data_IF_629556769532
#
_entry.id   IF_629556769532
#
_cell.length_a   1.000
_cell.length_b   1.000
_cell.length_c   1.000
_cell.angle_alpha   90.00
_cell.angle_beta   90.00
_cell.angle_gamma   90.00
#
_symmetry.space_group_name_H-M   'P 1'
#
loop_
_entity.id
_entity.type
_entity.pdbx_description
1 polymer ?
#
# COMPACT_ATOMS: atom_id res chain seq x y z
N UNK A 1 -10.38 22.12 6.96
CA UNK A 1 -11.45 22.67 6.00
C UNK A 1 -12.50 21.73 6.74
N UNK A 2 -13.72 22.18 6.56
CA UNK A 2 -14.66 21.57 7.51
C UNK A 2 -15.45 20.95 5.86
N UNK A 3 -15.62 19.42 5.99
CA UNK A 3 -16.13 18.53 4.68
C UNK A 3 -17.29 18.13 4.99
N UNK A 4 -17.94 18.35 6.18
CA UNK A 4 -19.33 17.73 6.82
C UNK A 4 -20.76 18.41 7.13
N UNK A 5 -20.24 19.89 6.28
CA UNK A 5 -21.30 21.02 7.38
C UNK A 5 -22.91 20.89 7.08
N UNK A 6 -23.31 19.84 6.28
CA UNK A 6 -24.92 19.61 5.99
C UNK A 6 -25.27 18.29 6.89
N UNK A 7 -24.69 17.36 7.76
CA UNK A 7 -25.05 16.46 8.62
C UNK A 7 -25.82 16.72 9.89
N UNK A 8 -26.71 17.14 9.66
CA UNK A 8 -27.17 17.79 11.37
C UNK A 8 -27.71 16.70 12.00
N UNK A 9 -28.19 15.50 11.98
CA UNK A 9 -29.11 14.68 12.86
C UNK A 9 -28.32 12.47 12.45
N UNK A 10 -26.87 13.12 11.66
CA UNK A 10 -26.46 11.43 12.53
C UNK A 10 -27.31 10.66 11.32
N UNK A 11 -28.42 10.74 10.68
CA UNK A 11 -29.08 10.24 9.49
C UNK A 11 -29.30 10.70 8.25
N UNK A 12 -28.57 9.74 7.41
CA UNK A 12 -28.72 9.57 5.73
C UNK A 12 -30.12 9.31 5.53
N UNK A 13 -31.05 9.89 4.81
CA UNK A 13 -32.29 9.50 4.58
C UNK A 13 -32.36 9.58 2.98
N UNK A 14 -32.78 8.27 2.65
CA UNK A 14 -33.40 8.27 1.13
C UNK A 14 -34.35 9.56 0.69
N UNK A 15 -33.54 9.93 -0.44
CA UNK A 15 -33.89 11.81 -0.84
C UNK A 15 -35.44 11.29 -1.61
N UNK A 16 -35.86 10.51 -2.08
CA UNK A 16 -37.24 9.98 -2.27
C UNK A 16 -38.45 9.45 -1.61
N UNK A 17 -37.75 9.01 -0.58
CA UNK A 17 -38.73 7.90 0.03
C UNK A 17 -38.69 8.62 1.82
N UNK A 18 -37.58 9.37 2.56
CA UNK A 18 -37.32 8.99 3.66
C UNK A 18 -36.40 7.77 4.40
N UNK A 19 -36.82 6.97 3.97
CA UNK A 19 -36.21 5.61 4.94
C UNK A 19 -34.87 5.79 4.78
N UNK A 20 -34.35 4.98 5.99
CA UNK A 20 -32.84 5.36 6.31
C UNK A 20 -31.93 3.83 6.28
N UNK A 21 -33.20 2.80 5.22
CA UNK A 21 -32.43 1.67 5.69
C UNK A 21 -31.65 1.51 3.50
N UNK A 22 -30.96 2.06 3.49
CA UNK A 22 -29.96 2.57 2.39
C UNK A 22 -28.78 1.43 2.62
N UNK A 23 -28.42 0.79 1.33
CA UNK A 23 -26.90 0.02 1.21
C UNK A 23 -26.37 0.66 0.16
N UNK A 24 -25.07 0.05 -0.12
CA UNK A 24 -23.89 0.31 -1.62
C UNK A 24 -24.44 -0.72 -2.45
N UNK A 25 -24.68 -0.36 -3.52
CA UNK A 25 -24.77 -1.11 -4.72
C UNK A 25 -23.68 -1.20 -5.24
N UNK A 26 -22.83 -2.72 -5.02
CA UNK A 26 -21.17 -2.98 -5.25
C UNK A 26 -21.18 -2.63 -7.13
N UNK A 27 -21.92 -3.13 -7.84
CA UNK A 27 -22.33 -3.03 -9.04
C UNK A 27 -21.65 -2.21 -9.65
N UNK A 28 -22.78 -0.91 -9.18
CA UNK A 28 -22.16 0.54 -9.68
C UNK A 28 -21.40 1.36 -8.74
N UNK A 29 -21.10 1.49 -7.09
CA UNK A 29 -20.97 2.12 -6.67
C UNK A 29 -21.61 3.22 -5.90
N UNK A 30 -23.08 2.94 -6.52
CA UNK A 30 -24.36 3.88 -6.02
C UNK A 30 -24.82 3.39 -4.48
N UNK A 31 -25.34 4.36 -3.82
CA UNK A 31 -26.14 3.76 -2.75
C UNK A 31 -27.45 3.47 -3.41
N UNK A 32 -28.33 2.62 -2.47
CA UNK A 32 -29.31 2.28 -2.55
C UNK A 32 -30.19 2.23 -1.65
N UNK A 33 -31.84 2.68 -1.78
CA UNK A 33 -32.89 2.89 -0.90
C UNK A 33 -33.80 1.23 -1.06
N UNK A 34 -33.16 0.21 0.42
CA UNK A 34 -33.93 -0.83 0.25
C UNK A 34 -35.68 -1.06 0.53
N UNK A 35 -36.16 0.02 0.67
CA UNK A 35 -37.37 0.31 0.62
C UNK A 35 -38.20 0.91 -0.67
N UNK A 36 -37.68 1.56 -0.97
CA UNK A 36 -38.09 2.37 -2.43
C UNK A 36 -37.32 2.27 -4.02
N UNK A 37 -36.10 1.50 -3.40
CA UNK A 37 -35.51 0.57 -4.11
C UNK A 37 -34.71 1.84 -5.19
N UNK A 38 -35.09 3.34 -5.09
CA UNK A 38 -34.41 4.38 -5.22
C UNK A 38 -32.83 4.02 -5.56
N UNK A 39 -31.76 4.37 -6.59
CA UNK A 39 -30.59 4.40 -6.49
C UNK A 39 -30.40 6.42 -6.51
N UNK A 40 -29.31 6.62 -5.95
CA UNK A 40 -28.74 8.09 -5.61
C UNK A 40 -27.45 8.17 -6.15
N UNK A 41 -27.26 8.80 -6.55
CA UNK A 41 -25.44 9.34 -6.89
C UNK A 41 -24.82 9.84 -6.04
N UNK A 42 -23.28 9.48 -6.19
CA UNK A 42 -22.51 9.68 -4.88
C UNK A 42 -21.81 10.98 -5.02
N UNK A 43 -21.99 11.81 -3.54
CA UNK A 43 -21.36 13.13 -3.66
C UNK A 43 -20.06 13.31 -4.00
N UNK A 44 -18.94 13.79 -4.86
CA UNK A 44 -17.55 14.35 -4.60
C UNK A 44 -17.82 15.31 -3.02
N UNK A 45 -16.37 14.98 -2.78
CA UNK A 45 -15.79 15.97 -2.09
C UNK A 45 -15.22 17.31 -2.68
N UNK A 46 -15.96 18.18 -2.75
CA UNK A 46 -16.09 19.51 -3.14
C UNK A 46 -14.96 20.43 -3.03
N UNK A 47 -14.74 20.20 -1.18
CA UNK A 47 -14.04 21.36 -0.37
C UNK A 47 -13.14 21.30 -0.38
N UNK A 48 -12.32 20.79 -1.60
CA UNK A 48 -10.70 20.53 -1.47
C UNK A 48 -10.03 20.99 -3.18
N UNK A 49 -8.86 21.62 -3.03
CA UNK A 49 -8.53 22.23 -4.30
C UNK A 49 -7.95 20.93 -5.52
N UNK A 50 -8.39 21.20 -6.89
CA UNK A 50 -8.85 20.08 -7.68
C UNK A 50 -6.91 20.61 -8.72
N UNK A 51 -6.78 21.64 -8.67
CA UNK A 51 -5.48 21.97 -9.33
C UNK A 51 -4.55 21.80 -8.07
N UNK A 52 -3.82 20.73 -8.16
CA UNK A 52 -2.81 20.19 -7.40
C UNK A 52 -1.46 21.13 -7.64
N UNK A 53 -1.42 21.60 -8.65
CA UNK A 53 -0.03 22.58 -8.88
C UNK A 53 -0.30 23.77 -7.93
N UNK A 54 -1.88 24.27 -7.58
CA UNK A 54 -2.19 25.64 -7.08
C UNK A 54 -1.79 25.55 -5.32
N UNK A 55 -1.58 24.14 -5.20
CA UNK A 55 -1.83 23.88 -3.59
C UNK A 55 -0.37 24.77 -3.06
N UNK A 56 -0.89 25.27 -1.90
CA UNK A 56 0.32 26.29 -1.09
C UNK A 56 0.22 26.20 0.16
N UNK A 57 0.52 25.82 0.87
CA UNK A 57 0.59 25.60 2.57
C UNK A 57 0.31 24.03 2.78
N UNK A 58 -0.11 23.62 4.36
CA UNK A 58 -0.54 22.80 4.49
C UNK A 58 -2.38 22.83 4.89
N UNK A 59 -3.35 21.92 3.93
CA UNK A 59 -4.32 21.85 3.77
C UNK A 59 -5.30 20.51 4.34
N UNK A 60 -5.63 20.61 5.26
CA UNK A 60 -6.11 19.17 6.04
C UNK A 60 -7.31 19.43 6.30
N UNK A 61 -7.58 18.16 5.86
CA UNK A 61 -9.51 17.97 5.95
C UNK A 61 -9.72 17.86 7.14
N UNK A 62 -11.20 18.10 7.37
CA UNK A 62 -11.53 17.84 8.86
C UNK A 62 -11.64 16.40 9.73
N UNK A 63 -11.72 15.20 8.58
CA UNK A 63 -11.35 13.65 9.33
C UNK A 63 -10.16 13.31 9.08
N UNK A 64 -8.86 14.13 8.31
CA UNK A 64 -7.76 14.20 8.94
C UNK A 64 -7.17 15.12 9.94
N UNK A 65 -7.93 15.83 10.61
CA UNK A 65 -7.25 16.45 11.80
C UNK A 65 -6.52 15.59 13.12
N UNK A 66 -6.13 16.29 14.04
CA UNK A 66 -5.42 15.72 14.96
C UNK A 66 -6.68 14.92 15.75
N UNK A 67 -6.16 13.36 16.18
CA UNK A 67 -7.19 12.94 17.18
C UNK A 67 -6.51 13.40 18.41
N UNK A 68 -7.87 14.00 19.20
CA UNK A 68 -8.07 14.79 20.86
C UNK A 68 -8.14 13.22 21.80
N UNK A 69 -6.98 13.07 22.63
CA UNK A 69 -6.55 11.77 22.91
C UNK A 69 -8.04 12.08 23.96
N UNK A 70 -8.30 12.84 24.77
CA UNK A 70 -9.69 13.10 25.82
C UNK A 70 -10.69 12.88 25.04
N UNK A 71 -11.10 12.66 23.70
CA UNK A 71 -12.20 12.91 23.14
C UNK A 71 -13.24 11.38 24.01
N UNK A 72 -14.45 11.21 23.98
CA UNK A 72 -15.21 10.52 24.42
C UNK A 72 -15.79 9.76 23.34
N UNK A 73 -15.20 8.30 23.27
CA UNK A 73 -15.98 7.29 22.54
C UNK A 73 -17.15 7.21 22.24
N UNK A 74 -17.89 7.55 22.99
CA UNK A 74 -19.13 7.56 23.68
C UNK A 74 -20.14 8.95 23.07
N UNK A 75 -21.05 8.81 21.79
CA UNK A 75 -21.53 9.85 21.31
C UNK A 75 -23.10 9.82 21.36
N UNK A 76 -24.02 10.31 21.92
CA UNK A 76 -25.40 10.30 22.12
C UNK A 76 -25.98 11.00 20.84
N UNK A 77 -26.79 10.69 19.99
CA UNK A 77 -27.62 10.88 18.91
C UNK A 77 -29.01 11.29 19.51
N UNK A 78 -29.43 12.13 19.14
CA UNK A 78 -31.06 11.97 19.32
C UNK A 78 -31.81 11.66 17.38
N UNK A 79 -32.78 10.87 17.84
CA UNK A 79 -33.24 10.46 16.50
C UNK A 79 -34.44 11.16 15.96
N UNK A 80 -34.03 11.68 15.11
CA UNK A 80 -34.83 12.46 13.99
C UNK A 80 -36.53 11.85 13.77
N UNK A 81 -36.67 10.94 14.11
CA UNK A 81 -38.03 10.08 14.05
C UNK A 81 -38.72 9.80 15.05
N UNK A 82 -38.07 9.51 15.97
CA UNK A 82 -39.04 9.58 17.27
C UNK A 82 -38.54 9.94 18.23
N UNK A 83 -37.52 10.74 18.42
CA UNK A 83 -37.34 11.66 19.79
C UNK A 83 -35.90 11.39 20.42
N UNK A 84 -35.94 10.04 20.52
CA UNK A 84 -35.25 9.10 21.07
C UNK A 84 -33.81 9.37 21.20
N UNK A 85 -32.69 9.14 22.22
CA UNK A 85 -31.63 9.30 22.46
C UNK A 85 -30.85 7.96 22.35
N UNK A 86 -29.88 7.23 21.77
CA UNK A 86 -29.34 6.56 21.28
C UNK A 86 -27.79 7.20 21.56
N UNK A 87 -26.76 5.78 22.61
CA UNK A 87 -25.52 6.37 22.84
C UNK A 87 -24.99 5.10 21.53
N UNK A 88 -23.78 5.27 21.05
CA UNK A 88 -23.19 5.10 20.06
C UNK A 88 -21.80 5.08 20.71
N UNK A 89 -20.87 3.61 20.99
CA UNK A 89 -19.50 3.90 21.01
C UNK A 89 -18.76 4.17 19.92
N UNK A 90 -18.38 4.86 19.60
CA UNK A 90 -17.76 4.91 17.57
C UNK A 90 -16.04 4.49 17.90
N UNK A 91 -15.32 4.02 19.08
CA UNK A 91 -14.63 2.93 18.79
C UNK A 91 -15.07 1.32 18.63
N UNK A 92 -15.97 1.07 18.34
CA UNK A 92 -16.32 -0.24 17.81
C UNK A 92 -17.32 -0.02 16.78
N UNK A 93 -18.28 1.06 17.05
CA UNK A 93 -18.96 0.78 15.64
C UNK A 93 -19.59 2.56 15.40
N UNK A 94 -19.46 2.93 13.94
CA UNK A 94 -19.69 4.17 13.73
C UNK A 94 -21.83 4.38 13.65
N UNK A 95 -22.28 3.43 13.39
CA UNK A 95 -23.80 3.59 13.05
C UNK A 95 -24.21 2.56 14.62
N UNK A 96 -25.46 2.64 14.53
CA UNK A 96 -26.86 2.06 15.59
C UNK A 96 -27.94 2.04 15.35
N UNK A 97 -28.53 1.32 15.83
CA UNK A 97 -30.42 1.15 15.55
C UNK A 97 -31.21 1.66 16.82
N UNK A 98 -31.74 2.38 16.67
CA UNK A 98 -32.88 2.91 17.47
C UNK A 98 -33.82 2.05 17.83
N UNK A 99 -34.04 1.51 19.07
CA UNK A 99 -34.54 0.19 19.66
C UNK A 99 -36.44 1.13 19.10
N UNK A 100 -36.48 1.89 19.34
CA UNK A 100 -37.73 2.41 19.10
C UNK A 100 -38.68 2.17 18.26
N UNK A 101 -37.77 3.00 16.63
CA UNK A 101 -38.71 3.37 15.94
C UNK A 101 -37.59 2.37 14.49
N UNK A 102 -36.68 1.95 14.84
CA UNK A 102 -35.89 0.92 14.15
C UNK A 102 -34.93 1.75 12.86
N UNK A 103 -34.57 2.78 12.82
CA UNK A 103 -33.78 4.12 12.28
C UNK A 103 -32.87 3.75 12.32
N UNK A 104 -31.48 3.20 11.47
CA UNK A 104 -30.05 3.80 11.48
C UNK A 104 -29.65 4.64 11.71
N UNK A 105 -28.81 5.00 12.66
CA UNK A 105 -28.31 6.55 13.48
C UNK A 105 -26.92 6.02 12.83
N UNK A 106 -25.92 6.91 12.57
CA UNK A 106 -24.54 7.03 12.23
C UNK A 106 -23.76 8.36 12.66
N UNK A 107 -23.08 8.12 12.57
CA UNK A 107 -21.94 9.30 12.77
C UNK A 107 -21.44 9.85 11.73
N UNK A 108 -22.09 10.85 10.78
CA UNK A 108 -21.80 11.85 10.04
C UNK A 108 -21.20 12.52 10.25
N UNK A 109 -21.28 13.44 11.84
CA UNK A 109 -20.45 14.31 12.12
C UNK A 109 -19.04 13.78 12.11
N UNK A 110 -18.25 14.61 12.11
CA UNK A 110 -16.81 14.75 12.92
C UNK A 110 -16.38 14.50 13.85
N UNK A 111 -16.30 13.97 14.54
CA UNK A 111 -15.50 13.27 15.86
C UNK A 111 -14.08 13.56 15.98
N UNK A 112 -13.82 14.21 16.80
CA UNK A 112 -11.94 14.29 17.15
C UNK A 112 -11.67 13.39 17.37
N UNK A 113 -11.92 11.85 17.55
CA UNK A 113 -11.57 10.87 18.22
C UNK A 113 -11.09 9.98 16.40
N UNK A 114 -11.14 10.73 15.36
CA UNK A 114 -11.07 9.80 14.21
C UNK A 114 -11.89 9.03 13.48
N UNK A 115 -13.09 9.17 14.25
CA UNK A 115 -14.17 8.08 13.55
C UNK A 115 -15.09 8.02 12.34
N UNK A 116 -14.89 9.51 11.61
CA UNK A 116 -15.42 9.75 10.75
C UNK A 116 -14.43 10.52 9.23
N UNK A 117 -14.09 9.88 8.36
CA UNK A 117 -13.32 9.91 7.48
C UNK A 117 -13.70 10.83 6.60
N UNK A 118 -13.14 12.09 5.61
CA UNK A 118 -13.66 12.88 5.18
C UNK A 118 -14.36 12.38 3.52
N UNK A 119 -13.68 11.08 3.07
CA UNK A 119 -14.13 10.69 2.03
C UNK A 119 -13.90 8.51 2.40
N UNK A 120 -14.77 8.23 1.69
CA UNK A 120 -14.57 7.05 1.72
C UNK A 120 -14.79 6.27 -0.09
N UNK A 121 -14.44 4.96 -0.67
CA UNK A 121 -13.91 4.66 -1.70
C UNK A 121 -15.12 3.49 -1.61
N UNK A 122 -16.22 3.31 -2.43
CA UNK A 122 -17.10 2.49 -2.52
C UNK A 122 -16.52 1.30 -3.09
N UNK A 123 -17.11 -0.39 -2.43
CA UNK A 123 -16.42 -1.62 -3.12
C UNK A 123 -16.95 -1.60 -4.08
N UNK A 124 -15.99 -2.06 -4.94
CA UNK A 124 -16.77 -2.47 -6.34
C UNK A 124 -17.02 -3.94 -6.59
N UNK A 125 -16.25 -4.82 -5.99
CA UNK A 125 -16.15 -5.97 -6.50
C UNK A 125 -17.30 -6.58 -5.15
N UNK A 126 -18.08 -7.66 -5.62
CA UNK A 126 -18.60 -7.94 -4.74
C UNK A 126 -17.93 -9.51 -3.95
N UNK A 127 -18.69 -9.97 -2.75
CA UNK A 127 -17.98 -10.64 -2.01
C UNK A 127 -17.86 -12.16 -2.64
N UNK A 128 -18.46 -12.80 -3.43
CA UNK A 128 -18.21 -13.57 -4.22
C UNK A 128 -17.43 -13.72 -4.52
N UNK A 129 -17.19 -12.70 -5.84
CA UNK A 129 -15.99 -12.80 -6.59
C UNK A 129 -14.75 -12.62 -5.75
N UNK A 130 -15.14 -11.73 -4.52
CA UNK A 130 -13.45 -11.75 -3.38
C UNK A 130 -13.07 -13.23 -2.96
N UNK A 131 -14.46 -14.01 -3.06
CA UNK A 131 -13.99 -15.47 -2.28
C UNK A 131 -13.13 -16.31 -3.16
N UNK A 132 -13.93 -16.18 -5.00
CA UNK A 132 -13.29 -16.96 -5.30
C UNK A 132 -11.70 -16.49 -5.65
N UNK A 133 -11.57 -14.74 -5.72
CA UNK A 133 -10.38 -14.62 -5.59
C UNK A 133 -8.87 -15.05 -4.85
N UNK A 134 -9.85 -15.21 -3.18
CA UNK A 134 -9.04 -16.07 -2.21
C UNK A 134 -8.88 -17.44 -2.67
N UNK A 135 -9.87 -17.67 -2.94
CA UNK A 135 -9.78 -19.79 -3.52
C UNK A 135 -8.95 -19.99 -4.09
N UNK A 136 -8.70 -19.45 -4.83
CA UNK A 136 -8.16 -18.89 -6.22
C UNK A 136 -6.23 -18.98 -5.78
N UNK A 137 -5.90 -17.95 -5.32
CA UNK A 137 -4.89 -17.65 -4.71
C UNK A 137 -4.19 -18.58 -3.24
N UNK A 138 -4.80 -19.20 -2.23
CA UNK A 138 -4.87 -20.51 -1.97
C UNK A 138 -4.16 -21.72 -2.70
N UNK A 139 -5.52 -21.97 -3.50
CA UNK A 139 -5.14 -23.11 -4.03
C UNK A 139 -3.84 -23.71 -4.85
N UNK A 140 -3.60 -21.68 -5.16
CA UNK A 140 -1.83 -22.30 -5.93
C UNK A 140 -0.90 -21.91 -4.95
N UNK A 141 -1.32 -22.64 -3.63
CA UNK A 141 -0.27 -22.70 -2.39
C UNK A 141 -0.84 -24.05 -1.46
N UNK A 142 -1.51 -24.87 -2.24
CA UNK A 142 -2.08 -25.87 -1.25
C UNK A 142 -1.18 -26.89 -1.11
N UNK A 143 0.02 -26.91 -1.94
CA UNK A 143 1.13 -28.12 -1.60
C UNK A 143 1.66 -27.71 -0.29
N UNK A 144 2.36 -26.88 -0.42
CA UNK A 144 3.21 -26.86 0.99
C UNK A 144 1.88 -26.05 2.48
N UNK A 145 1.01 -25.81 2.00
CA UNK A 145 0.19 -25.43 2.88
C UNK A 145 -0.02 -26.49 4.32
N UNK A 146 -0.22 -25.69 5.22
CA UNK A 146 -0.09 -26.44 6.69
C UNK A 146 -2.02 -27.30 6.84
N UNK A 147 -1.71 -28.80 7.36
CA UNK A 147 -2.32 -29.42 6.98
C UNK A 147 -4.24 -28.54 7.85
N UNK A 148 -3.84 -28.46 8.99
CA UNK A 148 -4.63 -27.76 9.71
C UNK A 148 -5.78 -26.87 9.18
N UNK A 149 -4.52 -25.90 8.20
CA UNK A 149 -4.77 -24.19 7.77
C UNK A 149 -5.75 -24.96 6.70
N UNK A 150 -5.45 -25.83 5.34
CA UNK A 150 -6.22 -26.52 4.90
C UNK A 150 -7.33 -27.38 5.28
N UNK A 151 -8.19 -27.94 6.36
CA UNK A 151 -8.84 -28.04 6.67
C UNK A 151 -9.94 -27.38 7.12
N UNK A 152 -9.49 -26.35 7.80
CA UNK A 152 -10.02 -24.93 8.50
C UNK A 152 -10.40 -23.80 7.28
N UNK A 153 -9.83 -23.98 6.46
CA UNK A 153 -9.81 -22.69 5.16
C UNK A 153 -11.22 -22.83 4.64
N UNK A 154 -12.87 -22.11 5.07
CA UNK A 154 -13.53 -21.68 4.25
C UNK A 154 -13.17 -20.69 4.10
N UNK A 155 -13.90 -19.92 2.85
CA UNK A 155 -14.35 -18.58 1.83
C UNK A 155 -15.33 -17.76 3.02
N UNK A 156 -16.18 -18.77 3.55
CA UNK A 156 -17.19 -18.26 3.98
C UNK A 156 -16.94 -16.93 5.08
N UNK A 157 -15.83 -17.03 5.78
CA UNK A 157 -14.95 -16.09 6.49
C UNK A 157 -14.45 -14.74 6.23
N UNK A 158 -14.61 -14.79 4.71
CA UNK A 158 -14.07 -13.50 4.05
C UNK A 158 -14.84 -12.56 4.65
N UNK A 159 -14.51 -11.62 5.06
CA UNK A 159 -14.93 -9.84 5.60
C UNK A 159 -14.80 -9.14 4.88
N UNK A 160 -15.41 -7.96 4.77
CA UNK A 160 -15.39 -6.34 3.80
C UNK A 160 -15.24 -5.16 4.92
N UNK A 161 -13.64 -5.04 4.81
CA UNK A 161 -13.53 -4.05 5.59
C UNK A 161 -13.07 -3.18 4.99
N UNK A 162 -13.81 -1.61 5.76
CA UNK A 162 -12.93 -0.65 5.19
C UNK A 162 -11.81 0.10 6.32
N UNK A 163 -10.36 -0.13 5.75
CA UNK A 163 -9.23 0.44 6.32
C UNK A 163 -8.99 2.24 6.25
N UNK A 164 -8.73 2.51 7.74
CA UNK A 164 -8.19 3.70 7.08
C UNK A 164 -6.93 4.04 6.84
N UNK A 165 -6.91 5.42 5.46
CA UNK A 165 -5.98 5.92 5.02
C UNK A 165 -5.91 7.08 4.63
N UNK A 166 -4.96 7.52 4.65
CA UNK A 166 -4.88 9.08 4.22
C UNK A 166 -4.00 8.81 3.03
N UNK A 167 -4.84 10.14 2.61
CA UNK A 167 -4.95 10.39 0.81
C UNK A 167 -4.13 11.84 0.66
N UNK A 168 -2.76 11.71 0.06
CA UNK A 168 -2.24 12.81 0.41
C UNK A 168 -1.45 13.30 -1.56
N UNK A 169 -1.72 14.72 -1.72
CA UNK A 169 -1.70 15.17 -2.59
C UNK A 169 -0.69 16.38 -2.76
N UNK A 170 0.00 16.48 -3.05
CA UNK A 170 1.40 17.73 -2.81
C UNK A 170 2.05 18.15 -4.16
N UNK A 171 2.20 19.56 -4.04
CA UNK A 171 2.83 20.43 -5.11
C UNK A 171 4.39 20.35 -4.54
N UNK A 172 5.17 20.05 -5.45
CA UNK A 172 6.63 19.69 -5.13
C UNK A 172 7.82 20.27 -6.11
N UNK A 173 8.76 20.78 -5.61
CA UNK A 173 9.67 21.08 -6.52
C UNK A 173 11.38 20.10 -6.17
N UNK A 174 11.91 19.91 -7.22
CA UNK A 174 13.27 18.91 -6.87
C UNK A 174 14.30 19.17 -7.83
N UNK A 175 15.27 19.00 -6.97
CA UNK A 175 16.37 19.71 -7.44
C UNK A 175 17.20 17.76 -7.36
N UNK A 176 17.78 17.50 -8.43
CA UNK A 176 18.40 16.01 -7.76
C UNK A 176 19.98 16.61 -8.51
N UNK A 177 20.78 16.38 -8.25
CA UNK A 177 22.39 16.64 -8.81
C UNK A 177 22.90 15.12 -8.49
N UNK A 178 24.08 14.66 -9.14
CA UNK A 178 25.03 13.77 -9.44
C UNK A 178 25.75 13.44 -10.79
N UNK A 179 26.02 12.35 -10.62
CA UNK A 179 26.76 12.23 -12.16
C UNK A 179 26.24 10.68 -12.38
N UNK A 180 26.39 10.61 -13.81
CA UNK A 180 25.61 9.37 -14.66
C UNK A 180 27.07 8.99 -15.68
N UNK A 181 26.71 7.72 -15.60
CA UNK A 181 27.30 6.74 -16.79
C UNK A 181 27.08 6.48 -18.28
N UNK A 182 27.10 6.72 -19.08
CA UNK A 182 26.96 6.04 -20.70
C UNK A 182 28.36 5.04 -20.86
N UNK A 183 28.10 3.77 -20.83
CA UNK A 183 28.78 2.62 -21.60
C UNK A 183 28.94 3.15 -23.19
N UNK A 184 30.33 2.99 -23.60
CA UNK A 184 31.48 2.82 -24.71
C UNK A 184 31.54 2.13 -24.87
N UNK A 185 31.67 1.29 -24.47
CA UNK A 185 32.82 0.11 -24.93
C UNK A 185 32.98 -1.28 -23.89
N UNK A 186 31.89 -2.56 -24.11
CA UNK A 186 32.35 -3.45 -23.33
C UNK A 186 33.06 -4.87 -24.09
N UNK A 187 34.17 -5.09 -23.19
CA UNK A 187 34.83 -6.76 -24.18
C UNK A 187 35.28 -7.36 -22.89
N UNK A 188 35.41 -8.39 -23.31
CA UNK A 188 35.78 -9.66 -22.28
C UNK A 188 37.82 -10.23 -22.79
N UNK A 189 38.23 -10.22 -21.52
CA UNK A 189 39.40 -10.20 -21.96
C UNK A 189 40.30 -11.63 -21.10
N UNK A 190 40.55 -12.71 -21.71
CA UNK A 190 41.39 -13.84 -20.82
C UNK A 190 42.34 -13.31 -19.43
N UNK A 191 41.78 -14.15 -18.60
CA UNK A 191 42.90 -13.57 -17.71
C UNK A 191 43.31 -14.82 -16.69
N UNK A 192 44.25 -15.99 -17.55
CA UNK A 192 44.17 -17.62 -17.05
C UNK A 192 43.59 -18.21 -17.41
N UNK A 193 42.80 -18.94 -16.73
CA UNK A 193 41.52 -20.04 -17.41
C UNK A 193 39.72 -19.09 -16.67
N UNK A 194 40.03 -17.78 -16.34
CA UNK A 194 38.79 -16.79 -16.56
C UNK A 194 38.65 -15.95 -17.28
N UNK A 195 37.66 -15.77 -17.73
CA UNK A 195 37.26 -14.47 -18.48
C UNK A 195 36.75 -13.27 -17.53
N UNK A 196 37.35 -11.90 -17.66
CA UNK A 196 36.95 -11.01 -17.34
C UNK A 196 36.13 -10.16 -18.02
N UNK A 197 35.44 -9.46 -18.06
CA UNK A 197 34.70 -8.50 -18.68
C UNK A 197 34.71 -7.24 -18.53
N UNK A 198 34.94 -5.94 -19.01
CA UNK A 198 35.54 -4.81 -18.80
C UNK A 198 34.59 -4.00 -19.63
N UNK A 199 34.73 -2.74 -19.30
CA UNK A 199 33.83 -1.58 -19.52
C UNK A 199 34.42 -0.41 -19.59
N UNK A 200 34.34 0.84 -21.03
CA UNK A 200 34.27 1.80 -20.82
C UNK A 200 33.49 2.80 -20.58
N UNK A 201 33.25 4.03 -19.56
CA UNK A 201 31.98 4.83 -19.95
C UNK A 201 32.81 6.18 -20.02
N UNK A 202 31.20 6.94 -20.39
CA UNK A 202 31.68 8.39 -20.18
C UNK A 202 30.79 8.99 -19.13
N UNK A 203 31.96 10.16 -18.21
CA UNK A 203 31.15 10.64 -16.87
C UNK A 203 30.68 11.64 -17.31
N UNK A 204 29.46 11.88 -16.96
CA UNK A 204 28.81 13.65 -16.56
C UNK A 204 28.65 13.52 -15.42
N UNK A 205 28.41 15.03 -15.48
CA UNK A 205 27.41 15.64 -14.47
C UNK A 205 26.24 15.77 -14.70
N UNK A 206 25.42 15.24 -14.12
CA UNK A 206 24.01 15.32 -13.85
C UNK A 206 22.78 15.88 -13.28
N UNK A 207 22.02 17.05 -13.92
CA UNK A 207 21.28 17.80 -12.95
C UNK A 207 19.87 17.72 -13.83
N UNK A 208 19.24 17.92 -12.53
CA UNK A 208 17.53 17.63 -13.09
C UNK A 208 16.99 18.94 -12.09
N UNK A 209 16.29 19.58 -12.77
CA UNK A 209 14.97 20.91 -11.56
C UNK A 209 13.78 20.70 -12.26
N UNK A 210 13.21 20.20 -11.60
CA UNK A 210 11.57 20.10 -12.38
C UNK A 210 10.37 20.44 -11.30
N UNK A 211 9.21 21.12 -11.23
CA UNK A 211 8.07 20.82 -10.33
C UNK A 211 7.64 19.60 -10.58
N UNK A 212 6.70 19.12 -9.76
CA UNK A 212 6.32 17.91 -9.30
C UNK A 212 4.88 18.03 -8.95
N UNK A 213 3.83 17.42 -10.02
CA UNK A 213 2.45 17.16 -8.72
C UNK A 213 2.61 15.69 -8.56
N UNK A 214 2.01 15.45 -7.02
CA UNK A 214 1.99 13.67 -6.74
C UNK A 214 0.52 13.84 -6.32
N UNK A 215 -0.34 13.43 -7.08
CA UNK A 215 -1.66 13.28 -6.86
C UNK A 215 -2.11 11.62 -6.20
N UNK A 216 -2.96 11.82 -4.69
CA UNK A 216 -3.54 10.92 -4.48
C UNK A 216 -2.32 9.72 -3.89
N UNK A 217 -1.40 9.82 -3.13
CA UNK A 217 -0.13 9.37 -2.50
C UNK A 217 -0.91 8.51 -1.36
N UNK A 218 -1.06 7.27 -1.10
CA UNK A 218 -2.01 6.65 -0.34
C UNK A 218 -1.28 5.96 0.84
N UNK A 219 -1.32 6.41 2.10
CA UNK A 219 -0.40 5.98 3.27
C UNK A 219 -1.42 5.10 4.51
N UNK A 220 -1.49 3.66 5.08
CA UNK A 220 -2.27 3.61 5.63
C UNK A 220 -1.93 3.99 6.90
N UNK A 221 -3.32 4.31 7.52
CA UNK A 221 -3.18 5.14 9.09
C UNK A 221 -3.39 4.70 10.52
N UNK A 222 -3.77 3.40 10.09
CA UNK A 222 -3.22 2.42 11.85
C UNK A 222 -1.88 2.17 11.54
N UNK A 223 -1.50 2.80 12.62
CA UNK A 223 -0.28 2.19 13.52
C UNK A 223 0.05 0.81 14.12
N UNK A 224 -0.80 -0.28 13.92
CA UNK A 224 -0.70 -1.52 13.63
C UNK A 224 -0.41 -2.17 12.53
N UNK A 225 -1.15 -1.87 11.70
CA UNK A 225 -0.90 -2.21 10.35
C UNK A 225 0.48 -1.35 9.55
N UNK A 226 0.51 -0.21 9.83
CA UNK A 226 2.33 0.45 9.49
C UNK A 226 3.36 -0.42 10.28
N UNK A 227 3.35 -0.86 11.36
CA UNK A 227 4.04 -1.76 12.10
C UNK A 227 4.96 -3.04 11.21
N UNK A 228 4.89 -3.27 10.01
CA UNK A 228 5.79 -4.44 9.07
C UNK A 228 6.56 -5.08 9.75
N UNK A 229 6.96 -4.74 10.93
CA UNK A 229 8.19 -5.44 11.58
C UNK A 229 7.56 -6.83 12.58
N UNK A 230 6.35 -6.36 12.58
CA UNK A 230 4.97 -7.02 13.94
C UNK A 230 6.16 -8.94 13.07
N UNK A 231 6.33 -9.57 14.54
CA UNK A 231 6.24 -10.96 14.19
C UNK A 231 5.23 -11.88 14.74
N UNK A 232 4.30 -10.90 14.94
CA UNK A 232 2.99 -11.95 15.52
C UNK A 232 1.94 -12.04 14.41
N UNK A 233 2.26 -10.98 13.01
CA UNK A 233 1.06 -10.58 12.06
C UNK A 233 1.81 -10.38 10.92
N UNK A 234 1.06 -10.25 9.49
CA UNK A 234 1.32 -10.41 8.46
C UNK A 234 1.05 -8.82 7.84
N UNK A 235 1.33 -7.54 8.45
CA UNK A 235 0.74 -6.37 7.96
C UNK A 235 1.46 -6.02 7.14
N UNK A 236 2.41 -6.75 6.36
CA UNK A 236 3.14 -6.25 4.67
C UNK A 236 2.00 -6.27 3.78
N UNK A 237 1.09 -7.76 4.03
CA UNK A 237 0.11 -7.77 3.29
C UNK A 237 -1.08 -6.70 3.09
N UNK A 238 -1.47 -6.35 3.96
CA UNK A 238 -2.37 -5.27 3.69
C UNK A 238 -1.61 -3.66 3.06
N UNK A 239 -0.76 -3.87 3.01
CA UNK A 239 -0.18 -2.16 2.02
C UNK A 239 0.41 -3.03 0.46
N UNK A 240 0.48 -4.24 0.59
CA UNK A 240 0.78 -4.78 -0.80
C UNK A 240 -0.54 -4.98 -1.41
N UNK A 241 -1.92 -4.29 -1.46
CA UNK A 241 -2.61 -4.61 -2.21
C UNK A 241 -2.92 -3.60 -3.03
N UNK A 242 -2.66 -1.98 -2.71
CA UNK A 242 -2.09 -0.91 -3.39
C UNK A 242 -1.60 -1.25 -4.43
N UNK A 243 -2.61 -0.29 -5.52
CA UNK A 243 -2.57 0.72 -5.59
C UNK A 243 -4.36 0.99 -5.56
N UNK A 244 -5.33 1.79 -4.77
CA UNK A 244 -6.31 1.82 -5.03
C UNK A 244 -6.57 3.00 -5.68
N UNK A 245 -7.44 2.92 -6.56
CA UNK A 245 -8.31 4.27 -7.64
C UNK A 245 -9.13 5.37 -6.82
N UNK A 246 -8.42 6.21 -6.23
CA UNK A 246 -8.35 6.87 -5.11
C UNK A 246 -9.57 8.55 -5.83
N UNK A 247 -9.37 8.65 -7.38
CA UNK A 247 -9.86 9.24 -8.17
C UNK A 247 -11.66 9.09 -7.71
N UNK A 248 -11.98 8.22 -7.48
CA UNK A 248 -12.81 7.11 -7.37
C UNK A 248 -13.64 7.81 -5.99
N UNK A 249 -13.20 7.94 -5.18
CA UNK A 249 -13.55 8.61 -3.91
C UNK A 249 -14.69 9.36 -4.00
N UNK A 250 -15.57 9.37 -3.09
CA UNK A 250 -16.85 10.40 -2.77
C UNK A 250 -16.81 10.59 -1.26
N UNK A 251 -17.45 11.90 -1.32
CA UNK A 251 -17.69 12.48 0.36
C UNK A 251 -18.03 11.48 1.46
N UNK A 252 -17.99 11.20 2.48
CA UNK A 252 -18.27 10.32 3.80
C UNK A 252 -19.86 10.40 3.43
N UNK A 253 -20.68 9.31 3.61
CA UNK A 253 -21.49 9.05 4.35
C UNK A 253 -21.95 7.44 4.38
N UNK A 254 -21.64 7.73 5.97
CA UNK A 254 -22.14 6.41 6.81
C UNK A 254 -22.92 5.00 5.94
N UNK A 255 -24.16 5.57 5.35
CA UNK A 255 -24.64 4.00 4.29
C UNK A 255 -23.42 2.98 4.15
N UNK A 256 -22.44 3.97 3.26
CA UNK A 256 -21.20 2.92 2.35
C UNK A 256 -20.88 1.98 3.73
N UNK A 257 -20.90 2.26 4.77
CA UNK A 257 -19.97 0.98 5.89
C UNK A 257 -21.33 -0.12 6.21
N UNK A 258 -22.84 -0.16 5.92
CA UNK A 258 -23.66 -0.79 6.16
C UNK A 258 -23.39 -2.12 5.77
N UNK A 259 -22.88 -3.28 6.64
CA UNK A 259 -22.70 -4.61 6.25
C UNK A 259 -21.64 -5.13 5.86
N UNK A 260 -20.33 -3.89 6.08
CA UNK A 260 -19.32 -3.93 6.23
C UNK A 260 -18.69 -3.66 7.97
N UNK A 261 -17.34 -3.53 7.90
CA UNK A 261 -16.89 -3.14 9.47
C UNK A 261 -15.64 -2.74 8.97
N UNK A 262 -15.11 -1.78 9.76
CA UNK A 262 -14.00 -0.80 9.36
C UNK A 262 -13.58 -0.62 10.92
N UNK A 263 -11.97 -0.36 10.62
CA UNK A 263 -11.02 0.19 11.82
C UNK A 263 -11.07 1.82 11.85
N UNK A 264 -10.85 2.18 12.87
CA UNK A 264 -10.59 3.62 13.27
C UNK A 264 -8.55 3.99 13.39
N UNK A 265 -8.92 4.63 12.61
CA UNK A 265 -7.60 5.75 12.54
C UNK A 265 -7.09 6.14 13.58
N UNK A 266 -5.56 5.97 13.70
CA UNK A 266 -5.12 6.25 15.30
C UNK A 266 -3.50 6.58 15.05
N UNK A 267 -3.49 7.25 13.87
CA UNK A 267 -2.23 8.21 13.26
C UNK A 267 -3.03 9.70 12.84
N UNK A 268 -1.66 10.57 13.83
CA UNK A 268 -2.28 11.71 13.51
C UNK A 268 -1.06 12.22 11.91
N UNK A 269 -1.37 13.53 11.18
CA UNK A 269 -1.20 13.84 10.06
C UNK A 269 0.96 14.38 10.07
N UNK A 270 0.92 14.74 11.50
CA UNK A 270 2.59 14.71 12.04
C UNK A 270 3.15 13.27 11.77
N UNK A 271 2.32 12.41 12.64
CA UNK A 271 3.09 11.18 12.43
C UNK A 271 3.31 10.95 11.37
N UNK A 272 2.90 11.35 10.14
CA UNK A 272 2.70 10.60 8.90
C UNK A 272 4.13 11.48 8.01
N UNK A 273 4.09 12.50 8.48
CA UNK A 273 4.92 13.73 7.25
C UNK A 273 5.87 13.13 7.05
N UNK A 274 6.68 12.18 7.54
CA UNK A 274 8.49 11.80 7.81
C UNK A 274 8.54 10.88 6.52
N UNK A 275 7.17 9.85 6.61
CA UNK A 275 6.96 8.71 5.50
C UNK A 275 6.52 9.29 4.41
N UNK A 276 5.83 10.49 4.49
CA UNK A 276 5.09 10.85 2.99
C UNK A 276 6.07 11.55 2.52
N UNK A 277 6.90 12.38 3.03
CA UNK A 277 8.28 13.15 2.62
C UNK A 277 8.86 12.17 2.27
N UNK A 278 9.74 11.26 2.45
CA UNK A 278 10.24 10.23 1.95
C UNK A 278 9.75 9.03 0.81
N UNK A 279 8.47 8.90 1.11
CA UNK A 279 7.90 8.56 -0.56
C UNK A 279 7.73 9.17 -1.51
N UNK A 280 7.78 10.84 -1.41
CA UNK A 280 7.62 11.85 -2.13
C UNK A 280 9.01 12.09 -2.81
N UNK A 281 9.91 12.30 -2.08
CA UNK A 281 11.19 11.81 -2.73
C UNK A 281 11.40 10.65 -3.31
N UNK A 282 11.38 9.59 -3.24
CA UNK A 282 11.14 8.21 -4.18
C UNK A 282 10.60 8.31 -5.38
N UNK A 283 9.50 8.37 -5.50
CA UNK A 283 8.63 9.17 -6.66
C UNK A 283 8.94 10.08 -7.56
N UNK A 284 9.77 11.38 -7.04
CA UNK A 284 10.21 12.47 -7.66
C UNK A 284 11.95 11.78 -8.66
N UNK A 285 12.72 10.90 -7.86
CA UNK A 285 13.60 10.14 -8.12
C UNK A 285 13.33 9.57 -9.23
N UNK A 286 12.27 8.71 -9.14
CA UNK A 286 11.56 7.85 -10.06
C UNK A 286 10.76 8.30 -11.27
N UNK A 287 10.07 9.61 -10.93
CA UNK A 287 9.33 10.43 -12.04
C UNK A 287 11.28 10.96 -13.06
N UNK A 288 12.22 10.90 -12.82
CA UNK A 288 13.36 11.82 -13.12
C UNK A 288 14.07 10.80 -14.06
N UNK A 289 13.78 9.65 -13.68
CA UNK A 289 14.41 8.04 -14.51
C UNK A 289 13.69 7.89 -15.60
N UNK A 290 12.99 8.58 -16.17
CA UNK A 290 12.45 9.10 -18.04
C UNK A 290 13.38 10.42 -18.20
N UNK A 291 14.65 10.73 -17.88
CA UNK A 291 15.07 11.54 -18.36
C UNK A 291 16.59 11.39 -18.79
N UNK A 292 16.88 10.34 -17.62
CA UNK A 292 17.70 9.31 -17.69
C UNK A 292 18.33 8.03 -18.80
N UNK A 293 17.95 8.30 -19.55
CA UNK A 293 17.73 6.59 -20.56
C UNK A 293 18.98 6.66 -21.41
N UNK A 294 19.79 7.48 -21.13
CA UNK A 294 21.21 7.71 -22.06
C UNK A 294 22.22 7.44 -20.87
N UNK A 295 21.91 7.27 -19.73
CA UNK A 295 22.77 7.03 -18.80
C UNK A 295 22.46 5.32 -17.86
N UNK A 296 22.73 4.68 -19.26
CA UNK A 296 22.76 2.73 -19.11
C UNK A 296 23.36 2.04 -18.17
N UNK A 297 24.43 2.43 -17.74
CA UNK A 297 25.01 2.04 -16.52
C UNK A 297 24.43 2.34 -14.95
N UNK A 298 23.81 3.64 -15.08
CA UNK A 298 22.94 3.84 -13.86
C UNK A 298 23.49 5.60 -13.63
N UNK A 299 22.85 6.01 -12.42
CA UNK A 299 22.83 7.76 -11.80
C UNK A 299 22.80 7.50 -10.62
N UNK A 300 23.95 8.13 -10.38
CA UNK A 300 24.32 8.71 -8.60
C UNK A 300 23.90 10.06 -8.44
N UNK A 301 22.31 10.07 -7.79
CA UNK A 301 22.64 11.18 -6.90
C UNK A 301 22.55 11.63 -5.76
N UNK A 302 23.80 12.96 -5.61
CA UNK A 302 25.19 13.08 -4.87
C UNK A 302 24.33 13.59 -3.40
N UNK A 303 23.22 15.08 -4.56
CA UNK A 303 22.63 16.09 -3.70
C UNK A 303 20.97 15.78 -4.01
N UNK A 304 19.78 15.36 -3.10
CA UNK A 304 18.48 15.20 -3.42
C UNK A 304 17.52 15.62 -2.89
N UNK A 305 17.41 17.41 -3.20
CA UNK A 305 16.60 18.49 -2.56
C UNK A 305 14.74 17.95 -3.24
N UNK A 306 13.70 17.83 -2.42
CA UNK A 306 12.32 17.94 -2.59
C UNK A 306 11.89 18.80 -1.51
N UNK A 307 11.52 20.29 -2.08
CA UNK A 307 11.07 21.57 -1.49
C UNK A 307 9.24 20.67 -1.57
N UNK A 308 8.24 21.27 -0.26
CA UNK A 308 7.06 21.17 -0.69
C UNK A 308 6.60 22.30 -0.70
N UNK A 309 5.89 22.72 -1.75
CA UNK A 309 5.06 23.99 -1.80
C UNK A 309 3.99 23.83 -1.21
N UNK A 310 3.21 22.80 -1.52
CA UNK A 310 1.76 22.96 -0.80
C UNK A 310 1.43 20.74 -0.71
N UNK A 311 0.61 20.63 0.60
CA UNK A 311 0.18 19.29 0.66
C UNK A 311 -1.40 19.81 1.10
N UNK A 312 -2.25 18.57 0.70
CA UNK A 312 -3.36 17.66 1.34
C UNK A 312 -3.81 16.77 1.70
N UNK A 313 -4.11 16.92 2.92
CA UNK A 313 -4.43 15.73 3.35
C UNK A 313 -5.75 15.34 3.54
N UNK A 314 -6.27 13.89 2.79
CA UNK A 314 -8.20 13.23 3.42
C UNK A 314 -8.04 12.22 4.24
N UNK A 315 -8.64 11.98 5.16
CA UNK A 315 -8.29 10.52 5.62
C UNK A 315 -9.75 10.00 5.03
N UNK A 316 -9.37 8.95 4.60
CA UNK A 316 -10.58 7.66 3.38
C UNK A 316 -10.61 6.40 4.31
N UNK A 317 -11.64 5.67 3.66
CA UNK A 317 -11.79 4.26 4.05
C UNK A 317 -11.53 3.63 2.59
N UNK A 318 -10.80 3.15 2.50
CA UNK A 318 -10.21 1.98 1.32
C UNK A 318 -11.34 0.77 1.25
N UNK A 319 -11.39 0.25 0.50
CA UNK A 319 -12.64 -1.44 0.56
C UNK A 319 -11.44 -2.31 0.49
N UNK A 320 -11.33 -3.18 1.37
CA UNK A 320 -10.50 -4.68 1.20
C UNK A 320 -11.40 -5.85 1.57
N UNK A 321 -11.40 -6.95 0.94
CA UNK A 321 -12.00 -8.34 1.37
C UNK A 321 -11.11 -8.68 2.03
N UNK A 322 -11.29 -9.34 2.95
CA UNK A 322 -9.89 -9.67 4.02
C UNK A 322 -10.28 -11.24 4.93
N UNK A 323 -9.35 -12.11 4.71
CA UNK A 323 -9.50 -13.44 5.31
C UNK A 323 -8.49 -13.01 6.13
N UNK A 324 -8.43 -13.96 7.56
CA UNK A 324 -7.67 -13.64 8.77
C UNK A 324 -7.26 -15.86 8.95
N UNK A 325 -6.44 -15.90 9.68
CA UNK A 325 -6.06 -16.71 10.36
C UNK A 325 -5.25 -16.95 11.29
N UNK A 326 -5.55 -17.65 12.34
CA UNK A 326 -4.69 -17.85 13.59
C UNK A 326 -4.04 -19.01 14.05
N UNK A 327 -2.60 -18.81 13.25
CA UNK A 327 -1.43 -19.75 12.88
C UNK A 327 -0.90 -20.41 14.88
N UNK A 328 -1.45 -21.00 15.36
CA UNK A 328 -0.98 -21.39 16.84
C UNK A 328 -0.29 -22.32 16.96
N UNK A 329 1.33 -22.27 17.23
CA UNK A 329 2.72 -23.21 17.59
C UNK A 329 3.18 -23.28 19.16
N UNK A 330 2.53 -23.73 19.94
CA UNK A 330 3.03 -23.52 21.44
C UNK A 330 2.55 -22.45 22.40
N UNK A 331 3.46 -21.72 22.70
CA UNK A 331 3.05 -20.39 23.12
C UNK A 331 3.22 -19.14 22.35
N UNK A 332 3.67 -19.34 20.71
CA UNK A 332 3.59 -18.33 19.30
C UNK A 332 2.43 -18.64 18.67
N UNK A 333 1.83 -17.21 18.39
CA UNK A 333 0.44 -17.29 17.81
C UNK A 333 0.92 -15.90 16.34
N UNK A 334 1.04 -16.55 15.24
CA UNK A 334 1.01 -15.55 13.62
C UNK A 334 -0.72 -15.57 13.07
N UNK A 335 -0.70 -13.96 13.09
CA UNK A 335 -1.64 -13.81 12.46
C UNK A 335 -1.24 -13.65 11.07
N UNK A 336 -2.03 -14.92 9.67
CA UNK A 336 -1.99 -14.76 8.62
C UNK A 336 -3.48 -13.82 8.04
N UNK A 337 -3.09 -12.66 6.80
CA UNK A 337 -3.82 -12.53 6.24
C UNK A 337 -3.83 -12.92 4.52
N UNK A 338 -5.11 -13.28 4.21
CA UNK A 338 -5.13 -12.57 2.73
C UNK A 338 -6.39 -11.74 2.13
N UNK A 339 -5.42 -10.92 1.72
CA UNK A 339 -6.46 -9.39 1.34
C UNK A 339 -6.71 -9.20 -0.19
N UNK A 340 -7.67 -9.06 -0.73
CA UNK A 340 -8.01 -8.74 -1.87
C UNK A 340 -8.36 -7.20 -2.17
N UNK A 341 -7.85 -6.10 -2.61
CA UNK A 341 -8.42 -4.74 -3.14
C UNK A 341 -10.02 -4.74 -3.80
N UNK A 342 -10.66 -3.88 -2.85
CA UNK A 342 -12.12 -4.39 -3.56
C UNK A 342 -12.35 -3.12 -4.70
N UNK A 343 -11.18 -3.52 -5.23
CA UNK A 343 -11.67 -1.85 -6.50
C UNK A 343 -11.04 -2.94 -7.66
N UNK A 344 -9.44 -3.23 -7.63
CA UNK A 344 -9.01 -4.24 -8.67
C UNK A 344 -8.59 -5.02 -8.77
N UNK A 345 -9.24 -6.16 -7.78
CA UNK A 345 -8.90 -7.68 -7.37
C UNK A 345 -7.90 -7.77 -6.99
N UNK A 346 -6.72 -6.81 -7.16
CA UNK A 346 -5.12 -7.39 -6.76
C UNK A 346 -4.95 -8.46 -5.07
N UNK A 347 -4.77 -9.83 -5.48
CA UNK A 347 -4.88 -10.82 -4.69
C UNK A 347 -3.71 -11.43 -3.66
N UNK A 348 -3.31 -10.16 -2.77
CA UNK A 348 -1.93 -10.69 -1.78
C UNK A 348 -2.21 -11.33 -0.22
N UNK A 349 -1.21 -12.34 0.26
CA UNK A 349 -1.54 -12.80 1.44
C UNK A 349 -0.64 -13.79 1.95
N UNK A 350 -0.52 -13.95 2.89
CA UNK A 350 0.20 -15.08 3.73
C UNK A 350 -0.55 -16.89 3.90
N UNK A 351 0.31 -17.11 3.45
CA UNK A 351 -0.34 -19.20 3.87
C UNK A 351 0.66 -20.03 4.73
N UNK A 352 0.01 -20.13 5.84
CA UNK A 352 0.79 -21.32 6.25
C UNK A 352 1.46 -22.26 5.87
N UNK A 353 3.19 -22.51 6.38
CA UNK A 353 3.34 -23.48 5.75
C UNK A 353 3.83 -24.39 6.75
N UNK A 354 3.32 -25.64 6.25
CA UNK A 354 4.43 -26.77 7.06
C UNK A 354 5.22 -27.28 6.30
N UNK A 355 6.20 -26.79 7.86
CA UNK A 355 7.53 -26.66 7.34
C UNK A 355 8.69 -27.82 7.76
N UNK A 356 7.84 -28.79 7.87
CA UNK A 356 8.67 -30.93 7.83
C UNK A 356 8.72 -31.21 6.41
N UNK A 357 7.54 -30.58 5.64
CA UNK A 357 7.09 -30.93 3.96
C UNK A 357 8.15 -30.67 3.15
N UNK A 358 8.09 -28.83 3.46
CA UNK A 358 9.25 -27.78 2.53
C UNK A 358 10.41 -28.38 3.09
N UNK A 359 11.09 -28.36 4.49
CA UNK A 359 12.20 -29.16 4.26
C UNK A 359 12.64 -30.36 4.05
N UNK A 360 11.86 -31.54 3.87
CA UNK A 360 12.00 -32.77 3.39
C UNK A 360 12.02 -32.51 1.76
N UNK A 361 11.38 -31.65 1.20
CA UNK A 361 11.39 -31.79 -0.22
C UNK A 361 12.47 -30.81 -0.91
N UNK A 362 12.78 -29.89 -0.04
CA UNK A 362 14.59 -29.08 -0.30
C UNK A 362 15.49 -30.06 0.24
N UNK A 363 15.42 -30.69 0.85
CA UNK A 363 16.48 -31.70 0.99
C UNK A 363 16.62 -32.55 -0.34
N UNK A 364 15.42 -33.24 -0.63
CA UNK A 364 15.47 -33.92 -1.58
C UNK A 364 15.80 -33.21 -3.35
N UNK A 365 15.50 -32.34 -3.03
CA UNK A 365 16.22 -31.32 -4.39
C UNK A 365 17.56 -30.82 -4.35
N UNK A 366 18.34 -30.33 -3.03
CA UNK A 366 19.77 -30.90 -2.83
C UNK A 366 20.11 -32.14 -3.13
N UNK A 367 20.01 -33.31 -2.75
CA UNK A 367 19.95 -34.12 -3.14
C UNK A 367 20.36 -34.38 -4.91
N UNK A 368 19.19 -34.00 -5.40
CA UNK A 368 19.44 -34.15 -7.01
C UNK A 368 20.47 -33.24 -7.39
N UNK A 369 20.39 -32.05 -6.94
CA UNK A 369 21.42 -31.19 -7.77
C UNK A 369 22.88 -31.61 -7.36
N UNK A 370 23.51 -32.54 -6.06
CA UNK A 370 24.27 -32.84 -5.55
C UNK A 370 24.68 -34.04 -6.81
N UNK A 371 24.08 -34.89 -7.07
CA UNK A 371 23.86 -35.82 -8.42
C UNK A 371 24.12 -35.47 -9.32
N UNK A 372 23.44 -34.45 -9.49
CA UNK A 372 23.07 -33.43 -11.14
C UNK A 372 24.68 -33.32 -11.40
N UNK A 373 25.34 -32.27 -9.83
CA UNK A 373 27.27 -32.11 -9.76
C UNK A 373 27.64 -33.28 -10.51
N UNK A 374 27.49 -34.18 -9.47
CA UNK A 374 28.98 -35.46 -9.58
C UNK A 374 28.35 -35.69 -11.41
N UNK A 375 27.50 -36.14 -12.14
CA UNK A 375 26.92 -36.08 -13.68
C UNK A 375 27.74 -35.33 -14.49
N UNK A 376 27.66 -34.13 -14.02
CA UNK A 376 27.90 -32.79 -14.71
C UNK A 376 29.63 -32.33 -14.74
N UNK A 377 29.81 -32.88 -13.63
CA UNK A 377 31.55 -32.83 -13.39
C UNK A 377 32.46 -33.10 -14.52
N UNK A 378 32.79 -32.44 -15.65
CA UNK A 378 33.70 -32.92 -16.56
C UNK A 378 34.98 -31.47 -16.16
N UNK A 379 36.06 -31.38 -16.37
CA UNK A 379 37.34 -31.29 -16.37
C UNK A 379 37.64 -29.75 -16.33
N UNK A 380 36.79 -29.47 -17.48
CA UNK A 380 36.21 -27.97 -18.22
C UNK A 380 35.21 -27.42 -17.76
N UNK A 381 34.58 -28.00 -16.76
CA UNK A 381 33.35 -27.25 -16.33
C UNK A 381 33.35 -26.60 -15.19
N UNK A 382 33.16 -25.13 -14.66
CA UNK A 382 33.19 -24.63 -13.58
C UNK A 382 32.41 -24.32 -12.87
N UNK A 383 30.65 -24.49 -13.45
CA UNK A 383 29.67 -24.35 -13.10
C UNK A 383 29.16 -25.50 -11.94
N UNK A 384 29.68 -26.54 -11.40
CA UNK A 384 28.97 -27.39 -10.65
C UNK A 384 28.32 -27.25 -9.19
N UNK A 385 29.19 -26.01 -9.02
CA UNK A 385 28.78 -25.79 -7.40
C UNK A 385 27.33 -24.91 -7.13
N UNK A 386 27.03 -24.32 -8.42
CA UNK A 386 25.37 -23.93 -7.89
C UNK A 386 24.58 -24.86 -7.76
N UNK A 387 24.93 -26.58 -7.69
CA UNK A 387 23.86 -27.20 -7.96
C UNK A 387 23.89 -27.84 -6.21
N UNK A 388 25.05 -27.36 -5.11
CA UNK A 388 24.72 -27.40 -3.99
C UNK A 388 24.15 -26.51 -3.30
N UNK A 389 23.70 -25.46 -4.17
CA UNK A 389 22.68 -24.37 -3.16
C UNK A 389 21.26 -24.82 -3.91
N UNK A 390 20.81 -25.71 -4.50
CA UNK A 390 19.98 -25.67 -5.18
C UNK A 390 18.40 -25.64 -4.49
N UNK A 391 19.12 -26.66 -3.15
CA UNK A 391 17.40 -27.08 -2.28
C UNK A 391 17.52 -25.87 -1.17
N UNK A 392 18.37 -25.00 -1.06
CA UNK A 392 18.68 -23.53 0.10
C UNK A 392 17.88 -22.56 -0.83
N UNK A 393 18.32 -22.47 -2.30
CA UNK A 393 17.49 -21.48 -3.02
C UNK A 393 15.99 -22.00 -2.87
N UNK A 394 15.66 -23.10 -3.62
CA UNK A 394 14.39 -23.79 -3.62
C UNK A 394 13.67 -23.45 -2.02
N UNK A 395 13.87 -24.02 -1.03
CA UNK A 395 13.29 -22.95 0.13
C UNK A 395 13.26 -22.16 0.42
N UNK A 396 14.33 -21.14 -0.06
CA UNK A 396 13.90 -19.41 0.09
C UNK A 396 12.74 -19.03 -0.91
N UNK A 397 13.26 -19.61 -2.11
CA UNK A 397 12.15 -18.96 -3.19
C UNK A 397 10.71 -19.59 -2.59
N UNK A 398 10.33 -20.54 -2.14
CA UNK A 398 9.11 -21.41 -1.77
C UNK A 398 8.18 -20.74 -0.24
N UNK A 399 9.35 -20.41 0.49
CA UNK A 399 8.89 -19.77 1.50
C UNK A 399 8.40 -18.57 1.84
N UNK A 400 9.10 -17.88 0.40
CA UNK A 400 9.22 -16.38 -0.11
C UNK A 400 7.99 -16.01 0.03
N UNK A 401 7.66 -17.09 -1.44
CA UNK A 401 5.98 -17.02 -2.53
C UNK A 401 5.16 -17.55 -1.26
N UNK A 402 5.29 -18.58 -0.11
CA UNK A 402 4.20 -18.62 0.60
C UNK A 402 3.88 -17.48 1.82
N UNK A 403 4.99 -17.10 2.27
CA UNK A 403 4.69 -16.11 3.10
C UNK A 403 4.65 -14.28 2.88
N UNK A 404 4.68 -14.27 0.95
CA UNK A 404 4.44 -13.14 0.50
C UNK A 404 5.50 -11.99 1.12
N UNK A 405 6.75 -12.52 1.65
CA UNK A 405 7.48 -11.45 2.97
C UNK A 405 8.13 -10.57 2.00
N UNK A 406 8.40 -10.36 0.59
CA UNK A 406 9.08 -8.97 -0.36
C UNK A 406 7.81 -8.29 -0.75
N UNK A 407 6.30 -8.46 -0.33
CA UNK A 407 5.20 -8.10 -1.22
C UNK A 407 5.57 -6.64 -0.41
N UNK A 408 5.00 -5.46 -0.94
CA UNK A 408 5.05 -4.12 -1.41
C UNK A 408 4.04 -3.73 -2.12
N UNK A 409 3.62 -2.27 -1.91
CA UNK A 409 3.26 -1.22 -2.99
C UNK A 409 4.24 -0.79 -3.05
N UNK A 410 4.64 -0.23 -4.72
CA UNK A 410 5.32 -0.03 -5.68
C UNK A 410 5.15 1.98 -5.97
N UNK A 411 4.81 2.24 -4.63
CA UNK A 411 4.65 3.83 -4.55
C UNK A 411 5.52 4.98 -5.21
N UNK A 412 6.92 4.50 -5.90
CA UNK A 412 7.28 5.22 -6.38
C UNK A 412 7.34 5.05 -8.05
N UNK A 413 6.46 4.36 -8.59
CA UNK A 413 6.17 3.59 -10.09
C UNK A 413 4.28 3.65 -10.15
N UNK A 414 3.57 3.57 -9.04
CA UNK A 414 2.25 3.60 -9.21
C UNK A 414 1.66 4.49 -8.97
N UNK A 415 2.48 5.80 -8.14
CA UNK A 415 1.40 6.89 -7.33
C UNK A 415 1.82 8.34 -8.90
N UNK A 416 0.24 8.44 -8.76
CA UNK A 416 -0.03 9.43 -9.82
C UNK A 416 1.18 10.25 -10.04
N UNK A 417 1.88 11.36 -11.00
CA UNK A 417 2.42 12.23 -11.04
C UNK A 417 2.38 13.41 -12.32
N UNK A 418 2.49 14.19 -11.96
CA UNK A 418 2.85 15.09 -13.31
C UNK A 418 4.16 16.04 -13.60
N UNK A 419 5.12 16.10 -14.36
CA UNK A 419 6.32 16.84 -14.27
C UNK A 419 6.24 17.78 -15.08
N UNK A 420 6.54 18.90 -14.60
CA UNK A 420 6.36 20.21 -15.98
C UNK A 420 7.92 21.27 -15.26
N UNK A 421 8.32 22.04 -15.60
CA UNK A 421 8.87 23.21 -15.82
C UNK A 421 10.98 22.55 -15.68
N UNK A 422 10.88 21.23 -16.72
CA UNK A 422 11.97 20.44 -16.29
C UNK A 422 12.84 21.11 -17.15
N UNK A 423 14.13 21.46 -15.96
CA UNK A 423 15.53 21.84 -16.88
C UNK A 423 16.68 20.55 -16.66
N UNK A 424 17.25 20.34 -17.78
CA UNK A 424 18.05 19.15 -17.91
C UNK A 424 19.48 19.82 -17.50
N UNK A 425 20.30 19.00 -16.78
CA UNK A 425 22.22 20.19 -17.20
C UNK A 425 22.69 18.85 -17.19
N UNK A 426 23.25 18.01 -18.39
CA UNK A 426 24.54 17.16 -18.63
C UNK A 426 25.86 17.70 -18.88
N UNK A 427 26.57 17.53 -18.30
CA UNK A 427 28.10 18.26 -18.96
C UNK A 427 29.02 16.55 -18.57
N UNK A 428 29.96 16.42 -19.93
CA UNK A 428 30.85 15.74 -19.61
C UNK A 428 31.88 15.69 -18.80
N UNK A 429 32.61 15.19 -18.31
CA UNK A 429 33.61 15.07 -17.11
C UNK A 429 35.03 14.74 -17.27
N UNK A 430 34.52 13.37 -17.85
CA UNK A 430 36.01 12.44 -18.39
C UNK A 430 35.24 10.80 -18.85
N UNK A 431 36.66 10.10 -19.31
CA UNK A 431 36.43 9.26 -19.76
C UNK A 431 36.84 7.80 -18.57
N UNK A 432 35.76 7.41 -18.74
CA UNK A 432 36.47 6.05 -17.81
C UNK A 432 37.00 4.64 -18.24
N UNK A 433 37.99 4.36 -17.77
CA UNK A 433 38.43 3.13 -19.04
C UNK A 433 38.79 1.69 -17.94
N UNK A 434 38.68 0.63 -18.02
CA UNK A 434 38.53 -0.68 -18.18
C UNK A 434 38.10 -0.97 -16.49
N UNK A 435 36.65 -0.63 -16.41
CA UNK A 435 36.10 -0.92 -15.15
C UNK A 435 35.31 -2.57 -14.98
N UNK A 436 35.12 -2.80 -13.96
CA UNK A 436 35.42 -4.32 -13.94
C UNK A 436 33.84 -4.15 -13.52
N UNK A 437 33.04 -2.88 -13.22
CA UNK A 437 31.45 -3.69 -12.98
C UNK A 437 30.56 -2.93 -13.87
N UNK A 438 29.94 -3.44 -14.07
CA UNK A 438 28.92 -3.81 -15.03
C UNK A 438 27.89 -2.25 -14.70
N UNK A 439 27.38 -1.78 -13.90
CA UNK A 439 27.02 -0.56 -13.11
C UNK A 439 27.62 0.48 -12.49
N UNK A 440 27.20 1.80 -12.46
CA UNK A 440 28.04 2.89 -11.87
C UNK A 440 28.07 2.72 -10.29
N UNK A 441 29.06 2.68 -9.72
CA UNK A 441 29.49 2.58 -8.36
C UNK A 441 28.65 3.80 -7.73
N UNK A 442 28.12 2.91 -6.62
CA UNK A 442 27.17 4.09 -6.19
C UNK A 442 25.52 4.35 -6.34
N UNK A 443 25.22 3.84 -8.01
CA UNK A 443 24.19 4.30 -8.51
C UNK A 443 23.05 4.27 -7.78
N UNK A 444 22.14 5.24 -7.66
CA UNK A 444 21.19 5.08 -6.09
C UNK A 444 19.51 5.61 -6.48
N UNK A 445 19.48 5.96 -8.38
CA UNK A 445 18.40 6.25 -9.05
C UNK A 445 17.24 5.44 -9.03
N UNK A 446 17.39 4.31 -8.99
CA UNK A 446 16.52 3.39 -8.71
C UNK A 446 16.52 3.13 -7.33
N UNK A 447 16.85 3.51 -6.36
CA UNK A 447 16.64 3.20 -4.74
C UNK A 447 16.08 3.50 -4.13
N UNK A 448 15.07 2.91 -3.30
CA UNK A 448 14.10 3.36 -2.68
C UNK A 448 14.27 3.54 -0.83
N UNK A 449 13.99 4.60 -0.43
CA UNK A 449 14.44 4.75 1.09
C UNK A 449 12.84 4.73 1.59
N UNK A 450 12.19 5.05 1.04
CA UNK A 450 10.30 5.45 1.73
C UNK A 450 9.89 3.87 2.11
N UNK A 451 10.10 2.97 1.60
CA UNK A 451 10.19 1.42 2.09
C UNK A 451 9.50 0.96 3.44
N UNK A 452 7.52 1.26 3.71
CA UNK A 452 7.38 1.21 4.96
C UNK A 452 8.11 -0.25 5.68
N UNK A 453 8.60 -1.24 4.94
CA UNK A 453 9.04 -2.63 5.57
C UNK A 453 10.38 -2.07 6.39
N UNK A 454 10.99 -1.01 5.79
CA UNK A 454 12.45 -1.07 6.36
C UNK A 454 12.41 0.41 7.16
N UNK A 455 11.19 1.22 7.13
CA UNK A 455 10.83 2.25 8.55
C UNK A 455 10.72 1.86 9.30
N UNK A 456 12.04 2.28 10.64
CA UNK A 456 11.49 1.61 12.08
C UNK A 456 10.42 2.99 12.78
N UNK A 457 9.26 2.08 12.62
CA UNK A 457 7.97 3.56 12.63
C UNK A 457 8.13 3.62 14.44
N UNK A 458 8.40 2.56 14.95
CA UNK A 458 8.56 3.36 16.16
C UNK A 458 9.76 4.59 16.67
N UNK A 459 11.31 4.59 16.06
CA UNK A 459 11.78 5.50 15.84
C UNK A 459 11.30 6.74 15.14
N UNK A 460 10.40 6.69 14.59
CA UNK A 460 9.40 7.79 13.95
C UNK A 460 8.22 8.36 15.03
N UNK A 461 8.05 7.87 16.18
CA UNK A 461 6.16 7.53 16.83
C UNK A 461 7.48 8.19 18.16
N UNK A 462 8.49 8.19 18.13
CA UNK A 462 9.38 8.92 19.76
C UNK A 462 9.92 10.08 19.74
N UNK A 463 9.21 10.96 18.69
CA UNK A 463 9.53 12.69 19.20
C UNK A 463 8.39 13.10 19.44
#
# INVERSE_FOLDING_TARGET
>A
MKTDVDAKDGQNKCPKCGATDISLNPKNGKLRCNFCRHEFEPEKLDAMEKDISKLEGEIVGSGATNIIADTNDMVTFKCSSCGAEVVVDTAKATQARCHWCRNTLSVNQQIPNGAVPDTVLPFSIPKKEAKEAIEKFVGKRKFFAHPMFRKEFTTDNVMGVYLPYMIVDANTHANLKGQGEHETRRWTEKNGDSYDTYYDADLYDVERDFDLTIEGLTVESSKDKLDTGSKDKTNNIINSIMPFDTENCVKWDANYIKGYTSEKRDTNVEELKGLVKEQSKDVARFAANKTLEFYDRGVRWDSENLEVKGQQWKSAYLPVWLYSYQQKKGNKSLLHYVAVNARTKETTGSVPIHMPKLVLISALVEILGIIAMIFTKTDDNNWPWLFLLSGIIYFWLMHSRYRNSGARHSHETETKTNMTNLREYDKFVTKRRRLDNSTMEGANNTKIKGNSNKLDFKKLLKK
#
